data_IF_237734217429
#
_entry.id   IF_237734217429
#
_cell.length_a   1.000
_cell.length_b   1.000
_cell.length_c   1.000
_cell.angle_alpha   90.00
_cell.angle_beta   90.00
_cell.angle_gamma   90.00
#
_symmetry.space_group_name_H-M   'P 1'
#
loop_
_entity.id
_entity.type
_entity.pdbx_description
1 polymer ?
#
# COMPACT_ATOMS: atom_id res chain seq x y z
N UNK A 1 -19.75 -1.79 18.32
CA UNK A 1 -18.81 -0.80 17.74
C UNK A 1 -18.63 -1.01 16.48
N UNK A 2 -18.92 -0.27 15.55
CA UNK A 2 -18.66 -0.83 13.88
C UNK A 2 -17.11 -0.97 13.72
N UNK A 3 -17.15 -1.98 13.13
CA UNK A 3 -15.43 -2.53 12.66
C UNK A 3 -14.82 -1.16 12.09
N UNK A 4 -13.76 -0.80 11.56
CA UNK A 4 -13.18 0.19 10.92
C UNK A 4 -11.86 -0.28 10.88
N UNK A 5 -11.29 -0.07 9.66
CA UNK A 5 -10.35 -0.29 9.16
C UNK A 5 -9.21 1.05 8.35
N UNK A 6 -8.11 1.45 8.80
CA UNK A 6 -7.60 2.39 7.80
C UNK A 6 -6.02 2.26 7.33
N UNK A 7 -6.11 2.09 5.95
CA UNK A 7 -4.77 2.13 4.85
C UNK A 7 -4.23 3.06 4.89
N UNK A 8 -3.21 3.37 4.92
CA UNK A 8 -2.00 4.46 4.83
C UNK A 8 -1.51 3.91 3.52
N UNK A 9 -1.29 4.19 2.92
CA UNK A 9 -0.35 3.80 1.21
C UNK A 9 0.31 5.55 0.95
N UNK A 10 1.22 5.43 -0.17
CA UNK A 10 1.96 6.29 -0.60
C UNK A 10 1.38 6.66 -2.03
N UNK A 11 0.99 6.23 -3.10
CA UNK A 11 0.86 6.27 -4.00
C UNK A 11 -0.68 6.19 -4.65
N UNK A 12 -1.30 6.64 -5.00
CA UNK A 12 -2.53 6.25 -6.20
C UNK A 12 -1.87 5.15 -7.07
N UNK A 13 -2.79 4.06 -6.42
CA UNK A 13 -2.57 2.28 -7.28
C UNK A 13 -2.26 1.13 -5.87
N UNK A 14 -1.19 1.62 -4.89
CA UNK A 14 -0.70 1.05 -3.97
C UNK A 14 -2.01 0.50 -3.25
N UNK A 15 -3.56 0.62 -3.22
CA UNK A 15 -4.26 0.05 -2.27
C UNK A 15 -5.03 -0.74 -3.51
N UNK A 16 -5.06 -0.80 -4.51
CA UNK A 16 -5.42 -1.61 -5.18
C UNK A 16 -4.56 -2.76 -5.84
N UNK A 17 -3.38 -2.79 -6.15
CA UNK A 17 -2.30 -3.48 -6.35
C UNK A 17 -1.41 -4.32 -5.30
N UNK A 18 -1.62 -3.76 -3.97
CA UNK A 18 -1.12 -3.72 -2.86
C UNK A 18 -1.78 -4.79 -1.63
N UNK A 19 -3.31 -4.38 -1.98
CA UNK A 19 -4.32 -5.15 -0.50
C UNK A 19 -5.39 -4.89 -1.07
N UNK A 20 -5.92 -4.42 -1.89
CA UNK A 20 -6.66 -4.44 -2.76
C UNK A 20 -7.78 -5.65 -2.76
N UNK A 21 -7.47 -6.42 -2.16
CA UNK A 21 -8.22 -7.88 -2.20
C UNK A 21 -8.64 -7.83 -0.87
N UNK A 22 -7.66 -7.52 0.14
CA UNK A 22 -7.86 -7.18 1.87
C UNK A 22 -9.20 -5.92 1.76
N UNK A 23 -9.41 -4.79 1.21
CA UNK A 23 -9.80 -3.81 1.09
C UNK A 23 -11.45 -3.99 0.69
N UNK A 24 -11.40 -4.76 -0.68
CA UNK A 24 -12.45 -5.43 -1.38
C UNK A 24 -13.80 -6.20 -0.63
N UNK A 25 -12.90 -7.09 0.62
CA UNK A 25 -13.31 -7.98 1.34
C UNK A 25 -13.84 -7.22 2.21
N UNK A 26 -13.43 -6.66 3.22
CA UNK A 26 -13.86 -5.53 4.43
C UNK A 26 -15.14 -4.95 4.31
N UNK A 27 -14.97 -4.25 2.98
CA UNK A 27 -15.52 -3.57 2.71
C UNK A 27 -16.90 -3.92 2.44
N UNK A 28 -17.34 -5.17 1.64
CA UNK A 28 -18.07 -5.94 1.15
C UNK A 28 -18.54 -6.87 2.36
N UNK A 29 -17.74 -7.22 3.34
CA UNK A 29 -18.17 -7.53 4.51
C UNK A 29 -18.54 -6.70 5.71
N UNK A 30 -18.88 -4.99 5.01
CA UNK A 30 -19.35 -4.14 6.19
C UNK A 30 -18.68 -3.66 7.00
N UNK A 31 -17.17 -3.98 7.02
CA UNK A 31 -16.47 -2.53 7.92
C UNK A 31 -16.56 -1.33 6.82
N UNK A 32 -15.99 -0.01 7.69
CA UNK A 32 -15.64 1.15 6.90
C UNK A 32 -14.32 1.19 6.87
N UNK A 33 -13.94 0.76 6.00
CA UNK A 33 -12.67 1.04 5.04
C UNK A 33 -12.35 1.99 4.61
N UNK A 34 -11.36 3.05 5.70
CA UNK A 34 -11.11 4.39 5.06
C UNK A 34 -9.29 3.81 4.74
N UNK A 35 -8.85 4.96 3.37
CA UNK A 35 -7.97 5.06 2.60
C UNK A 35 -7.36 6.44 3.14
N UNK A 36 -6.13 6.71 3.96
CA UNK A 36 -4.67 7.79 3.05
C UNK A 36 -3.93 7.08 1.70
N UNK A 37 -4.01 8.31 1.24
CA UNK A 37 -3.13 8.06 0.02
C UNK A 37 -2.23 9.31 0.11
N UNK A 38 -0.64 9.34 0.35
CA UNK A 38 0.36 9.97 1.00
C UNK A 38 0.61 11.00 0.08
N UNK A 39 0.90 10.51 -1.23
CA UNK A 39 1.04 11.37 -2.53
C UNK A 39 0.06 11.93 -4.01
N UNK A 40 0.22 12.32 -4.43
CA UNK A 40 -0.71 12.06 -6.33
C UNK A 40 0.33 11.50 -7.26
N UNK A 41 1.57 11.00 -6.97
CA UNK A 41 2.04 9.90 -7.75
C UNK A 41 2.73 10.70 -8.89
N UNK A 42 2.91 12.05 -9.05
CA UNK A 42 3.64 13.04 -9.76
C UNK A 42 4.82 12.18 -10.44
N UNK A 43 5.49 11.33 -10.15
CA UNK A 43 6.50 10.66 -10.94
C UNK A 43 6.63 9.33 -11.63
N UNK A 44 4.66 8.74 -11.62
CA UNK A 44 4.34 7.77 -12.54
C UNK A 44 4.74 8.01 -13.59
N UNK A 45 5.03 7.13 -14.55
CA UNK A 45 5.00 7.11 -15.95
C UNK A 45 3.90 7.11 -16.65
N UNK A 46 3.23 7.74 -17.62
CA UNK A 46 2.17 8.03 -18.02
C UNK A 46 2.31 8.56 -19.46
N UNK A 47 1.55 6.94 -20.22
CA UNK A 47 1.13 7.66 -21.97
C UNK A 47 1.20 9.28 -22.41
N UNK A 48 1.58 9.51 -23.43
CA UNK A 48 0.87 10.83 -23.35
C UNK A 48 -0.14 10.74 -23.59
N UNK A 49 -1.10 10.36 -24.47
CA UNK A 49 -2.21 10.08 -24.96
C UNK A 49 -2.87 9.91 -23.56
N UNK A 50 -3.11 8.81 -22.24
CA UNK A 50 -3.50 8.94 -21.33
C UNK A 50 -3.48 10.48 -20.46
N UNK A 51 -2.45 11.11 -20.35
CA UNK A 51 -2.54 12.65 -20.28
C UNK A 51 -3.24 13.67 -20.83
N UNK A 52 -4.03 13.43 -22.11
CA UNK A 52 -4.96 14.21 -23.09
C UNK A 52 -6.10 15.13 -21.74
N UNK A 53 -6.27 15.66 -21.52
CA UNK A 53 -7.26 16.88 -21.16
C UNK A 53 -7.26 16.26 -19.10
N UNK A 54 -6.25 16.21 -18.83
CA UNK A 54 -5.93 16.59 -17.84
C UNK A 54 -4.55 17.53 -17.58
N UNK A 55 -4.78 18.04 -16.20
CA UNK A 55 -3.75 19.03 -16.01
C UNK A 55 -2.91 18.76 -15.75
N UNK A 56 -2.30 17.48 -15.24
CA UNK A 56 -1.06 16.85 -14.31
C UNK A 56 -1.25 15.34 -14.42
N UNK A 57 -0.19 14.60 -14.12
CA UNK A 57 0.05 13.44 -13.41
C UNK A 57 -1.14 13.00 -12.66
N UNK A 58 -0.87 13.92 -11.29
CA UNK A 58 -1.46 13.94 -10.38
C UNK A 58 -2.89 13.90 -10.32
N UNK A 59 -3.20 14.75 -11.27
CA UNK A 59 -4.69 15.31 -11.80
C UNK A 59 -5.44 14.07 -12.04
N UNK A 60 -4.25 13.51 -13.09
CA UNK A 60 -5.52 12.04 -14.05
C UNK A 60 -5.55 11.01 -13.02
N UNK A 61 -4.18 10.53 -11.80
CA UNK A 61 -3.72 9.68 -11.08
C UNK A 61 -4.98 9.80 -9.79
N UNK A 62 -5.15 11.27 -9.19
CA UNK A 62 -6.28 11.29 -8.52
C UNK A 62 -7.70 11.30 -8.88
N UNK A 63 -8.30 11.07 -10.01
CA UNK A 63 -9.05 10.66 -10.47
C UNK A 63 -9.17 9.04 -10.68
N UNK A 64 -7.99 8.27 -11.34
CA UNK A 64 -8.19 7.04 -10.84
C UNK A 64 -7.74 6.19 -9.57
N UNK A 65 -7.44 7.21 -8.55
CA UNK A 65 -7.79 6.59 -7.11
C UNK A 65 -9.13 7.06 -6.76
N UNK A 66 -9.63 7.60 -6.67
CA UNK A 66 -11.57 7.84 -6.71
C UNK A 66 -12.02 6.74 -7.26
N UNK A 67 -11.57 6.55 -8.23
CA UNK A 67 -12.63 5.54 -9.11
C UNK A 67 -11.97 4.38 -8.75
N UNK A 68 -10.78 3.95 -8.01
CA UNK A 68 -10.82 2.63 -7.38
C UNK A 68 -11.56 2.59 -6.24
N UNK A 69 -11.32 3.63 -5.30
CA UNK A 69 -12.04 3.72 -4.06
C UNK A 69 -13.34 3.54 -4.23
N UNK A 70 -14.12 4.14 -5.09
CA UNK A 70 -15.52 3.52 -5.28
C UNK A 70 -16.04 2.16 -5.99
N UNK A 71 -15.10 1.59 -6.64
CA UNK A 71 -14.75 0.04 -6.73
C UNK A 71 -14.78 -0.60 -5.58
N UNK A 72 -13.99 -0.62 -5.00
CA UNK A 72 -13.49 -1.15 -3.54
C UNK A 72 -14.67 -1.28 -2.51
N UNK A 73 -15.56 0.15 -2.05
CA UNK A 73 -16.74 0.39 -1.58
C UNK A 73 -15.92 0.88 -0.40
N UNK A 74 -15.04 2.09 -0.73
CA UNK A 74 -14.28 2.42 0.30
C UNK A 74 -15.45 3.62 1.23
N UNK A 75 -15.48 3.64 2.60
CA UNK A 75 -16.04 4.87 3.19
C UNK A 75 -15.77 6.12 3.43
N UNK A 76 -14.30 5.63 2.90
CA UNK A 76 -13.46 7.30 2.92
C UNK A 76 -12.05 7.26 2.03
N UNK A 77 -11.80 8.49 1.71
CA UNK A 77 -10.69 8.85 0.70
C UNK A 77 -9.71 10.13 1.36
N UNK A 78 -8.75 9.54 1.83
CA UNK A 78 -8.20 11.21 2.32
C UNK A 78 -7.17 11.50 1.19
N UNK A 79 -6.53 12.61 0.47
CA UNK A 79 -5.34 12.48 -0.22
C UNK A 79 -4.75 13.48 1.05
N UNK A 80 -3.31 13.13 1.37
CA UNK A 80 -2.20 13.63 2.26
C UNK A 80 -2.16 15.33 1.60
N UNK A 81 -1.43 15.24 -0.05
CA UNK A 81 -1.20 16.43 -0.36
C UNK A 81 0.86 16.26 -0.10
N UNK A 82 1.15 14.93 0.01
CA UNK A 82 2.49 15.48 0.09
C UNK A 82 2.86 15.42 -1.57
N UNK A 83 3.95 15.44 -1.95
CA UNK A 83 4.68 15.61 -3.66
C UNK A 83 5.63 13.82 -3.74
N UNK A 84 5.38 13.39 -4.17
CA UNK A 84 6.11 11.94 -5.00
C UNK A 84 7.59 11.88 -4.94
N UNK A 85 8.33 11.09 -4.33
CA UNK A 85 9.55 11.60 -4.15
C UNK A 85 10.47 10.90 -5.43
N UNK A 86 9.63 9.84 -6.44
CA UNK A 86 10.25 8.89 -7.25
C UNK A 86 11.18 8.11 -6.30
N UNK A 87 11.96 7.15 -7.09
CA UNK A 87 12.25 5.98 -6.78
C UNK A 87 13.94 6.44 -6.63
N UNK A 88 14.40 6.08 -5.48
CA UNK A 88 15.74 5.82 -5.03
C UNK A 88 16.88 6.81 -5.74
N UNK A 89 17.62 7.98 -5.72
CA UNK A 89 18.44 8.35 -6.79
C UNK A 89 17.68 9.82 -7.59
N UNK A 90 16.71 9.89 -7.81
CA UNK A 90 15.78 10.59 -8.26
C UNK A 90 15.91 11.78 -8.50
N UNK A 91 15.54 12.98 -9.24
CA UNK A 91 15.62 14.34 -8.36
C UNK A 91 14.28 14.75 -7.00
N UNK A 92 13.47 13.81 -7.22
CA UNK A 92 12.32 14.05 -6.65
C UNK A 92 12.80 14.15 -5.32
N UNK A 93 13.69 12.91 -4.42
CA UNK A 93 14.06 12.45 -3.20
C UNK A 93 14.59 13.93 -3.07
N UNK A 94 15.24 14.86 -3.38
CA UNK A 94 15.59 16.29 -2.72
C UNK A 94 14.53 17.15 -2.94
N UNK A 95 13.69 17.30 -3.55
CA UNK A 95 12.50 17.79 -3.46
C UNK A 95 12.08 18.32 -2.00
N UNK A 96 11.40 19.65 -1.44
CA UNK A 96 11.70 19.82 -0.11
C UNK A 96 10.30 19.24 -0.06
N UNK A 97 9.03 19.18 -0.73
CA UNK A 97 7.94 19.05 -0.92
C UNK A 97 7.49 17.63 -0.66
N UNK A 98 8.54 16.94 -1.36
CA UNK A 98 8.38 15.17 -1.19
C UNK A 98 7.93 14.64 0.02
N UNK A 99 7.34 13.30 -0.03
CA UNK A 99 7.01 12.98 1.07
C UNK A 99 8.38 12.54 2.04
N UNK A 100 9.22 11.60 1.28
CA UNK A 100 10.68 11.47 1.94
C UNK A 100 11.76 12.18 2.52
N UNK A 101 11.00 13.63 2.35
CA UNK A 101 11.80 14.48 2.53
C UNK A 101 11.33 15.38 3.64
N UNK A 102 10.54 14.88 3.85
CA UNK A 102 9.74 15.45 5.17
C UNK A 102 10.08 14.84 6.32
N UNK A 103 10.16 15.85 7.66
CA UNK A 103 10.01 15.16 9.03
C UNK A 103 9.15 14.31 9.61
N UNK A 104 9.40 12.93 9.88
CA UNK A 104 8.80 11.37 9.59
C UNK A 104 7.77 12.27 10.78
N UNK A 105 7.97 12.80 12.33
CA UNK A 105 7.29 13.45 13.03
C UNK A 105 6.12 14.82 12.89
N UNK A 106 6.25 15.21 11.37
CA UNK A 106 5.32 16.05 10.91
C UNK A 106 4.48 15.39 10.16
N UNK A 107 5.04 14.14 9.18
CA UNK A 107 3.57 13.65 8.74
C UNK A 107 3.12 12.77 9.72
N UNK A 108 3.84 11.77 10.41
CA UNK A 108 3.13 11.32 11.77
C UNK A 108 2.13 11.99 12.57
N UNK A 109 1.95 13.42 12.61
CA UNK A 109 1.10 14.08 13.30
C UNK A 109 -0.16 14.44 12.43
N UNK A 110 0.34 14.64 11.35
CA UNK A 110 -0.90 14.44 10.01
C UNK A 110 -1.39 13.44 10.22
N UNK A 111 -1.07 12.18 9.95
CA UNK A 111 -1.41 11.27 9.84
C UNK A 111 -2.37 10.41 11.20
N UNK A 112 -1.58 10.92 12.54
CA UNK A 112 -2.15 10.72 13.65
C UNK A 112 -3.46 11.46 13.87
N UNK A 113 -3.47 13.00 13.21
CA UNK A 113 -4.87 13.70 13.55
C UNK A 113 -6.23 12.93 12.80
N UNK A 114 -5.77 11.92 11.52
CA UNK A 114 -6.76 11.28 10.66
C UNK A 114 -7.02 10.16 11.27
N UNK A 115 -5.89 9.43 12.19
CA UNK A 115 -6.62 8.45 13.15
C UNK A 115 -6.93 8.58 13.83
N UNK A 116 -7.40 9.98 14.46
CA UNK A 116 -8.03 10.08 15.58
C UNK A 116 -9.40 10.29 15.00
N UNK A 117 -10.08 10.87 13.99
CA UNK A 117 -10.79 11.68 13.17
C UNK A 117 -11.73 10.16 12.72
N UNK A 118 -11.23 8.88 11.98
CA UNK A 118 -11.89 7.83 11.44
C UNK A 118 -11.97 6.90 12.81
N UNK A 119 -11.03 6.79 13.57
CA UNK A 119 -11.39 5.87 14.82
C UNK A 119 -11.07 4.43 14.30
N UNK A 120 -10.14 3.90 13.77
CA UNK A 120 -10.06 2.83 13.12
C UNK A 120 -9.49 1.96 14.19
N UNK A 121 -9.84 0.54 14.80
CA UNK A 121 -8.98 -0.73 15.32
C UNK A 121 -7.84 -1.18 15.00
N UNK A 122 -8.21 -1.48 13.09
CA UNK A 122 -6.96 -1.77 12.42
C UNK A 122 -6.02 -0.79 11.53
N UNK A 123 -5.22 -0.78 11.36
CA UNK A 123 -4.37 0.03 10.80
C UNK A 123 -3.61 -0.68 9.41
N UNK A 124 -3.25 -0.44 8.17
CA UNK A 124 -2.45 -1.11 7.33
C UNK A 124 -1.38 -0.04 6.83
N UNK A 125 -0.11 -0.10 6.24
CA UNK A 125 0.47 0.59 5.75
C UNK A 125 1.82 -1.03 5.49
N UNK A 126 2.60 0.12 4.60
CA UNK A 126 3.90 -0.88 3.69
C UNK A 126 4.95 -1.54 4.86
N UNK A 127 5.68 -2.17 4.37
CA UNK A 127 6.27 -2.80 5.31
C UNK A 127 7.72 -1.54 5.30
N UNK A 128 8.51 -2.33 6.38
CA UNK A 128 10.01 -1.33 6.76
C UNK A 128 10.99 -1.26 5.96
N UNK A 129 11.10 -1.60 4.64
CA UNK A 129 11.74 -1.84 3.31
C UNK A 129 11.08 -1.02 2.42
N UNK A 130 9.82 -0.74 2.33
CA UNK A 130 9.08 -0.33 1.37
C UNK A 130 8.79 -0.81 -0.05
N UNK A 131 8.46 -2.43 0.62
CA UNK A 131 7.74 -3.25 -0.58
C UNK A 131 8.78 -3.30 -1.37
N UNK A 132 9.66 -2.67 -2.41
CA UNK A 132 10.92 -2.73 -3.33
C UNK A 132 11.14 -1.77 -3.23
N UNK A 133 11.74 -1.12 -1.90
CA UNK A 133 12.47 -0.31 -1.34
C UNK A 133 12.39 1.17 -1.88
N UNK A 134 11.17 1.38 -2.38
CA UNK A 134 10.35 2.71 -2.73
C UNK A 134 10.49 3.82 -1.27
N UNK A 135 11.26 4.93 -1.40
CA UNK A 135 11.59 5.95 -1.03
C UNK A 135 9.90 6.32 0.19
N UNK A 136 9.28 6.90 -0.66
CA UNK A 136 7.79 7.15 0.03
C UNK A 136 7.12 6.04 0.95
N UNK A 137 7.16 4.81 0.29
CA UNK A 137 6.88 3.71 1.13
C UNK A 137 7.72 3.51 2.34
N UNK A 138 8.78 3.68 2.55
CA UNK A 138 9.89 3.53 3.71
C UNK A 138 9.00 5.00 4.86
N UNK A 139 8.88 6.04 4.20
CA UNK A 139 8.57 7.43 4.62
C UNK A 139 6.86 7.05 5.34
N UNK A 140 5.99 6.42 4.82
CA UNK A 140 4.68 5.92 4.68
C UNK A 140 4.82 5.22 6.36
N UNK A 141 5.75 3.80 5.68
CA UNK A 141 5.52 2.66 7.37
C UNK A 141 6.13 4.12 8.41
N UNK A 142 7.38 4.45 8.02
CA UNK A 142 8.16 5.23 9.69
C UNK A 142 6.62 6.27 10.07
N UNK A 143 6.44 7.02 9.45
CA UNK A 143 5.54 8.05 9.77
C UNK A 143 3.76 7.29 10.66
N UNK A 144 3.62 6.05 9.83
CA UNK A 144 2.42 5.36 10.05
C UNK A 144 2.92 4.84 11.70
N UNK A 145 3.93 3.93 11.99
CA UNK A 145 4.54 3.64 13.18
C UNK A 145 4.16 4.59 14.41
N UNK A 146 5.28 5.56 14.06
CA UNK A 146 4.81 7.06 14.72
C UNK A 146 3.41 7.08 15.15
N UNK A 147 2.76 7.59 14.10
CA UNK A 147 1.37 8.14 14.15
C UNK A 147 0.43 7.04 14.82
N UNK A 148 0.42 5.94 14.56
CA UNK A 148 -0.63 4.86 15.48
C UNK A 148 -0.47 5.21 16.74
N UNK A 149 1.09 5.50 17.64
CA UNK A 149 1.52 5.50 18.97
C UNK A 149 0.90 6.76 19.22
N UNK A 150 0.93 8.43 18.37
CA UNK A 150 0.49 9.05 18.94
C UNK A 150 -0.79 9.60 18.95
N UNK A 151 -1.42 8.50 17.95
CA UNK A 151 -2.99 9.07 18.11
C UNK A 151 -3.43 8.51 19.37
N UNK A 152 -3.19 7.52 19.93
CA UNK A 152 -3.41 7.21 21.50
C UNK A 152 -2.94 8.19 22.43
N UNK A 153 -1.66 9.24 22.22
CA UNK A 153 -1.36 10.13 23.25
C UNK A 153 -2.13 10.70 23.43
N UNK A 154 -2.45 11.24 24.61
CA UNK A 154 -3.76 12.14 25.27
C UNK A 154 -2.99 13.67 25.52
N UNK A 155 -1.85 13.88 25.66
CA UNK A 155 -0.64 14.93 25.57
C UNK A 155 -0.71 15.58 24.31
N UNK A 156 -0.62 14.65 23.10
CA UNK A 156 -0.17 15.12 22.21
C UNK A 156 -1.66 15.83 21.34
N UNK A 157 -0.84 17.40 20.97
CA UNK A 157 -1.38 18.36 20.52
C UNK A 157 -1.67 18.00 18.91
N UNK A 158 -2.93 17.57 18.39
CA UNK A 158 -2.96 17.09 16.69
C UNK A 158 -4.23 18.41 16.44
N UNK A 159 -4.30 18.57 14.95
CA UNK A 159 -4.69 19.29 14.31
C UNK A 159 -6.61 18.54 14.38
N UNK A 160 -7.20 19.26 14.59
CA UNK A 160 -9.06 18.93 14.62
C UNK A 160 -8.90 18.45 15.90
N UNK A 161 -8.23 18.97 17.06
CA UNK A 161 -8.76 18.39 18.08
C UNK A 161 -9.60 17.51 18.91
N UNK A 162 -9.52 16.18 17.83
CA UNK A 162 -10.23 14.96 18.22
C UNK A 162 -9.67 14.17 19.36
N UNK A 163 -10.65 13.68 20.33
CA UNK A 163 -10.37 13.31 21.17
C UNK A 163 -8.77 11.57 21.10
N UNK A 164 -8.08 11.43 21.82
CA UNK A 164 -7.03 10.17 21.91
C UNK A 164 -7.68 9.48 21.30
N UNK A 165 -7.55 8.50 20.35
CA UNK A 165 -7.61 6.96 19.97
C UNK A 165 -6.17 6.45 19.98
N UNK A 166 -6.59 5.02 20.72
CA UNK A 166 -5.82 3.84 20.22
C UNK A 166 -6.42 2.68 19.47
N UNK A 167 -5.61 2.69 18.20
CA UNK A 167 -6.06 1.90 17.64
C UNK A 167 -5.28 0.37 18.04
N UNK A 168 -5.99 -0.50 17.95
CA UNK A 168 -6.08 -2.31 18.49
C UNK A 168 -4.99 -2.91 17.85
N UNK A 169 -4.32 -2.94 16.17
CA UNK A 169 -3.04 -3.49 15.22
C UNK A 169 -2.72 -2.40 14.69
N UNK A 170 -2.07 -2.88 14.48
CA UNK A 170 -0.92 -2.38 13.08
C UNK A 170 -0.35 -3.70 12.55
N UNK A 171 -0.58 -3.44 10.99
CA UNK A 171 -0.30 -4.80 10.13
C UNK A 171 0.49 -4.07 9.44
N UNK A 172 2.09 -4.39 8.47
CA UNK A 172 2.55 -3.80 7.33
C UNK A 172 2.15 -5.25 5.97
N UNK A 173 1.96 -4.56 5.42
CA UNK A 173 1.44 -5.38 3.88
C UNK A 173 2.81 -5.67 3.50
N UNK A 174 3.02 -6.98 3.08
CA UNK A 174 4.34 -7.70 2.57
C UNK A 174 4.22 -8.51 1.59
N UNK A 175 5.50 -8.70 0.68
CA UNK A 175 5.34 -8.88 -0.65
C UNK A 175 5.87 -10.65 -0.61
N UNK A 176 4.98 -11.59 -0.96
CA UNK A 176 5.29 -12.98 -0.86
C UNK A 176 6.60 -13.52 -1.53
N UNK A 177 7.66 -13.37 -0.55
CA UNK A 177 8.97 -13.47 -1.05
C UNK A 177 9.18 -14.62 -2.00
N UNK A 178 8.52 -16.00 -1.57
CA UNK A 178 8.49 -17.27 -1.86
C UNK A 178 8.34 -17.20 -3.60
N UNK A 179 7.43 -16.39 -4.27
CA UNK A 179 6.71 -16.24 -5.25
C UNK A 179 8.06 -15.23 -6.31
N UNK A 180 8.80 -14.45 -5.75
CA UNK A 180 9.62 -14.00 -5.74
C UNK A 180 11.00 -14.54 -5.86
N UNK A 181 11.38 -16.17 -4.96
CA UNK A 181 12.37 -16.51 -5.55
C UNK A 181 12.02 -17.60 -6.41
N UNK A 182 10.72 -17.77 -6.98
CA UNK A 182 10.58 -18.85 -8.01
C UNK A 182 10.60 -18.32 -9.19
N UNK A 183 10.31 -16.96 -9.35
CA UNK A 183 10.60 -16.03 -10.12
C UNK A 183 12.01 -15.57 -10.38
N UNK A 184 13.20 -15.77 -9.76
CA UNK A 184 14.17 -15.44 -9.95
C UNK A 184 14.77 -16.63 -10.57
N UNK A 185 14.56 -17.74 -10.16
CA UNK A 185 15.07 -19.47 -10.45
C UNK A 185 14.86 -19.41 -12.09
N UNK A 186 13.39 -19.03 -12.54
CA UNK A 186 13.15 -19.27 -13.74
C UNK A 186 13.26 -17.94 -14.75
N UNK A 187 13.26 -17.17 -14.54
CA UNK A 187 13.67 -15.36 -15.22
C UNK A 187 14.67 -15.68 -16.36
N UNK A 188 16.01 -16.71 -15.84
CA UNK A 188 17.29 -16.67 -16.67
C UNK A 188 16.69 -17.22 -18.18
N UNK A 189 15.85 -18.26 -17.90
CA UNK A 189 14.88 -19.07 -18.87
C UNK A 189 14.89 -18.69 -20.18
N UNK A 190 13.92 -17.23 -19.62
CA UNK A 190 13.30 -16.52 -20.38
C UNK A 190 13.86 -15.27 -20.95
N UNK A 191 15.37 -15.29 -20.36
CA UNK A 191 16.16 -13.78 -20.46
C UNK A 191 15.56 -12.25 -19.75
N UNK A 192 15.02 -12.82 -18.72
CA UNK A 192 14.51 -11.87 -17.89
C UNK A 192 15.58 -11.25 -16.78
N UNK A 193 15.60 -9.80 -17.02
CA UNK A 193 16.65 -8.69 -16.34
C UNK A 193 16.24 -8.71 -14.57
N UNK A 194 16.77 -9.33 -14.04
CA UNK A 194 16.46 -9.02 -12.59
C UNK A 194 17.28 -8.01 -11.70
N UNK A 195 17.72 -7.09 -12.60
CA UNK A 195 18.22 -5.95 -11.89
C UNK A 195 17.73 -4.78 -12.13
N UNK A 196 17.13 -4.86 -13.07
CA UNK A 196 15.88 -3.94 -13.79
C UNK A 196 14.90 -4.08 -14.29
N UNK A 197 14.25 -4.42 -13.18
CA UNK A 197 12.47 -5.09 -13.46
C UNK A 197 11.67 -4.31 -13.12
N UNK A 198 10.67 -3.90 -13.85
CA UNK A 198 9.28 -3.39 -14.01
C UNK A 198 9.28 -2.68 -14.73
N UNK A 199 8.21 -1.68 -15.68
CA UNK A 199 8.09 -1.04 -16.26
C UNK A 199 8.93 0.20 -16.66
N UNK A 200 9.29 1.00 -15.85
CA UNK A 200 10.64 1.66 -15.39
C UNK A 200 12.28 1.66 -15.25
N UNK A 201 12.07 -0.37 -15.17
CA UNK A 201 13.59 -0.80 -15.00
C UNK A 201 14.73 -0.35 -13.84
N UNK A 202 13.59 -0.26 -13.10
CA UNK A 202 13.81 0.37 -11.50
C UNK A 202 13.93 -0.05 -9.97
N UNK A 203 13.47 -1.61 -10.56
CA UNK A 203 13.10 -2.85 -9.37
C UNK A 203 14.29 -3.77 -9.57
N UNK A 204 15.17 -3.57 -8.31
CA UNK A 204 16.32 -4.73 -8.28
C UNK A 204 15.72 -5.85 -7.26
N UNK A 205 14.96 -6.99 -8.33
CA UNK A 205 14.99 -7.83 -7.35
C UNK A 205 15.13 -8.72 -6.93
N UNK A 206 17.21 -8.76 -7.31
CA UNK A 206 18.27 -9.66 -6.03
C UNK A 206 17.90 -9.09 -5.52
N UNK A 207 18.16 -7.80 -4.73
CA UNK A 207 18.35 -6.56 -3.93
C UNK A 207 17.28 -7.12 -2.91
N UNK A 208 15.65 -7.11 -3.70
CA UNK A 208 14.86 -7.51 -2.98
C UNK A 208 14.67 -8.96 -2.12
N UNK A 209 15.22 -9.75 -2.88
CA UNK A 209 15.50 -11.29 -2.14
C UNK A 209 16.51 -11.22 -1.09
N UNK A 210 17.63 -10.51 -1.26
CA UNK A 210 18.46 -10.56 -0.08
C UNK A 210 17.95 -9.37 1.52
N UNK A 211 17.22 -8.69 1.02
CA UNK A 211 16.98 -7.57 1.83
C UNK A 211 15.34 -8.13 3.02
N UNK A 212 15.50 -7.80 4.36
CA UNK A 212 14.55 -8.73 5.44
C UNK A 212 13.73 -9.28 4.68
N UNK A 213 13.45 -10.50 5.65
CA UNK A 213 12.61 -11.76 5.55
C UNK A 213 11.49 -11.66 6.58
N UNK A 214 10.33 -11.40 6.16
CA UNK A 214 8.89 -10.67 6.94
C UNK A 214 8.34 -12.23 7.84
N UNK A 215 8.28 -12.01 8.81
CA UNK A 215 7.08 -13.02 8.93
C UNK A 215 5.79 -12.79 8.85
N UNK A 216 5.21 -13.40 8.10
CA UNK A 216 3.70 -13.90 7.75
C UNK A 216 3.09 -14.07 8.94
N UNK A 217 2.43 -13.33 9.22
CA UNK A 217 0.99 -13.57 10.45
C UNK A 217 -0.38 -13.63 10.19
N UNK A 218 -0.67 -12.47 9.27
CA UNK A 218 -2.01 -12.80 8.85
C UNK A 218 -1.96 -13.17 7.14
N UNK A 219 -3.29 -14.22 6.81
CA UNK A 219 -3.19 -14.21 5.30
C UNK A 219 -4.63 -14.21 4.79
N UNK A 220 -5.24 -12.90 3.99
CA UNK A 220 -6.19 -12.77 3.85
C UNK A 220 -6.87 -13.13 2.22
N UNK A 221 -7.72 -14.16 3.10
CA UNK A 221 -8.39 -14.66 1.50
C UNK A 221 -9.42 -13.93 1.11
N UNK A 222 -8.68 -13.70 -0.46
CA UNK A 222 -9.78 -12.53 -1.05
C UNK A 222 -10.41 -13.14 -2.36
N UNK A 223 -10.35 -14.44 -2.54
CA UNK A 223 -10.58 -15.15 -3.91
C UNK A 223 -12.09 -14.68 -4.10
N UNK A 224 -12.71 -14.76 -3.50
CA UNK A 224 -14.41 -14.30 -3.41
C UNK A 224 -14.65 -12.58 -3.83
N UNK A 225 -13.39 -12.07 -3.37
CA UNK A 225 -13.53 -10.29 -3.76
C UNK A 225 -12.77 -10.03 -5.12
N UNK A 226 -12.29 -11.27 -5.60
CA UNK A 226 -11.04 -11.07 -7.18
C UNK A 226 -11.87 -10.38 -7.91
N UNK A 227 -13.06 -9.80 -8.32
CA UNK A 227 -13.60 -9.42 -9.58
C UNK A 227 -13.68 -7.73 -9.13
N UNK A 228 -14.42 -7.61 -7.86
CA UNK A 228 -14.11 -5.87 -7.04
C UNK A 228 -12.63 -5.30 -7.12
N UNK A 229 -11.58 -6.10 -6.59
CA UNK A 229 -10.14 -5.94 -6.91
C UNK A 229 -9.57 -5.82 -8.30
N UNK A 230 -10.40 -6.48 -9.07
CA UNK A 230 -9.97 -6.25 -10.59
C UNK A 230 -10.72 -5.32 -10.93
N UNK A 231 -11.67 -4.95 -10.64
CA UNK A 231 -12.69 -3.54 -11.21
C UNK A 231 -11.36 -2.33 -10.76
N UNK A 232 -11.32 -2.22 -9.59
CA UNK A 232 -10.48 -1.56 -8.74
C UNK A 232 -9.11 -0.62 -9.66
N UNK A 233 -8.07 -2.12 -9.60
CA UNK A 233 -6.98 -2.16 -10.30
C UNK A 233 -7.26 -1.32 -11.89
N UNK A 234 -8.27 -2.19 -13.03
CA UNK A 234 -8.69 -1.61 -13.70
C UNK A 234 -9.07 0.20 -14.10
N UNK A 235 -9.31 0.78 -12.66
CA UNK A 235 -9.23 1.95 -12.98
C UNK A 235 -8.09 3.14 -13.08
N UNK A 236 -6.78 2.04 -12.49
CA UNK A 236 -5.26 2.83 -12.69
C UNK A 236 -4.79 2.54 -14.33
N UNK A 237 -5.62 2.96 -15.14
CA UNK A 237 -5.07 3.20 -16.59
C UNK A 237 -3.45 3.39 -16.84
N UNK A 238 -3.37 4.14 -16.30
CA UNK A 238 -2.28 5.14 -16.54
C UNK A 238 -0.70 4.52 -16.25
N UNK A 239 -1.39 3.40 -14.93
CA UNK A 239 -0.34 2.44 -14.42
C UNK A 239 -0.05 1.18 -14.77
N UNK A 240 -1.04 0.55 -15.42
CA UNK A 240 -1.09 -0.67 -16.19
C UNK A 240 -0.51 -0.47 -17.14
N UNK A 241 0.60 -1.53 -16.95
CA UNK A 241 0.99 -2.22 -18.38
C UNK A 241 0.01 -3.13 -19.10
N UNK A 242 0.17 -3.45 -20.03
CA UNK A 242 -0.53 -4.44 -20.72
C UNK A 242 -0.27 -5.82 -20.10
N UNK A 243 -1.38 -5.73 -18.71
CA UNK A 243 -0.77 -6.62 -18.25
C UNK A 243 0.12 -7.73 -17.63
N UNK A 244 0.17 -8.60 -16.71
CA UNK A 244 1.07 -9.70 -16.24
C UNK A 244 0.77 -10.85 -17.92
N UNK A 245 1.36 -11.75 -18.13
CA UNK A 245 1.47 -12.30 -19.31
C UNK A 245 0.33 -12.72 -18.57
N UNK A 246 -1.28 -12.75 -19.68
CA UNK A 246 -2.22 -13.55 -19.59
C UNK A 246 -2.24 -15.25 -19.99
N UNK A 247 -0.80 -15.69 -20.92
CA UNK A 247 -0.48 -16.63 -20.79
C UNK A 247 0.77 -17.41 -20.25
N UNK A 248 0.88 -19.08 -20.33
CA UNK A 248 2.25 -19.55 -19.64
C UNK A 248 2.24 -19.84 -18.59
N UNK A 249 3.69 -20.35 -18.31
CA UNK A 249 4.24 -20.74 -16.95
C UNK A 249 4.02 -19.57 -15.79
N UNK A 250 4.69 -18.64 -16.03
CA UNK A 250 4.24 -16.94 -15.17
C UNK A 250 3.20 -16.90 -14.70
N UNK A 251 2.05 -16.67 -15.74
CA UNK A 251 0.48 -17.08 -15.40
C UNK A 251 0.02 -17.54 -14.33
N UNK A 252 0.30 -18.85 -14.45
CA UNK A 252 0.51 -20.00 -13.69
C UNK A 252 0.70 -19.78 -12.29
N UNK A 253 2.23 -19.58 -12.61
CA UNK A 253 2.50 -18.86 -11.16
C UNK A 253 2.20 -17.97 -10.35
N UNK A 254 1.91 -17.01 -11.42
CA UNK A 254 0.99 -15.97 -10.55
C UNK A 254 -0.27 -16.14 -9.87
N UNK A 255 -1.09 -16.98 -10.48
CA UNK A 255 -2.69 -17.61 -10.10
C UNK A 255 -2.05 -18.25 -9.15
N UNK A 256 -1.22 -19.48 -8.57
CA UNK A 256 -0.84 -20.07 -7.40
C UNK A 256 -0.65 -19.09 -6.20
N UNK A 257 0.11 -17.94 -6.50
CA UNK A 257 0.17 -16.57 -5.28
C UNK A 257 -0.76 -16.14 -5.13
N UNK A 258 -1.73 -15.61 -6.19
CA UNK A 258 -3.16 -14.72 -6.28
C UNK A 258 -4.13 -15.27 -5.37
N UNK A 259 -4.76 -14.22 -4.99
CA UNK A 259 -6.26 -14.68 -3.89
C UNK A 259 -5.48 -14.34 -2.62
N UNK A 260 -4.35 -14.05 -1.95
CA UNK A 260 -4.16 -13.81 -0.58
C UNK A 260 -3.58 -12.54 -0.76
N UNK A 261 -3.46 -11.61 0.31
CA UNK A 261 -2.88 -10.57 0.91
C UNK A 261 -2.16 -10.80 1.97
N UNK A 262 -1.09 -10.91 2.08
CA UNK A 262 0.05 -10.99 3.15
C UNK A 262 0.30 -9.96 4.14
N UNK A 263 0.28 -10.14 5.27
CA UNK A 263 0.44 -9.30 5.96
C UNK A 263 1.43 -9.60 7.53
N UNK A 264 2.27 -8.92 7.98
CA UNK A 264 2.81 -8.98 9.06
C UNK A 264 2.15 -8.01 10.34
N UNK A 265 2.19 -8.57 11.40
CA UNK A 265 1.45 -7.88 12.56
C UNK A 265 2.76 -6.85 13.18
N UNK A 266 2.38 -5.71 13.37
CA UNK A 266 3.45 -5.22 13.76
C UNK A 266 3.29 -4.62 15.27
N UNK A 267 1.98 -4.23 15.64
CA UNK A 267 1.29 -4.03 16.64
C UNK A 267 0.10 -4.67 17.31
N UNK A 268 -0.26 -5.21 18.31
CA UNK A 268 0.63 -5.89 19.32
C UNK A 268 1.66 -6.82 18.52
N UNK A 269 2.94 -6.81 19.91
CA UNK A 269 3.93 -7.64 19.63
C UNK A 269 3.46 -9.25 19.12
N UNK A 270 3.80 -9.76 18.05
CA UNK A 270 2.49 -11.02 17.76
C UNK A 270 2.93 -11.97 18.69
N UNK A 271 2.25 -12.96 18.92
CA UNK A 271 2.54 -14.11 19.84
C UNK A 271 3.66 -15.21 18.59
N UNK A 272 4.19 -16.04 19.61
CA UNK A 272 5.46 -17.05 18.61
C UNK A 272 4.20 -17.46 17.55
N UNK A 273 4.38 -18.05 16.45
CA UNK A 273 3.44 -18.80 15.55
C UNK A 273 1.94 -18.13 14.94
N UNK A 274 1.93 -17.04 15.56
CA UNK A 274 0.22 -16.55 15.34
C UNK A 274 0.47 -16.48 13.72
N UNK A 275 -0.86 -17.28 13.26
CA UNK A 275 -1.44 -17.23 11.85
C UNK A 275 -2.88 -16.88 12.00
N UNK A 276 -3.06 -15.96 11.49
CA UNK A 276 -4.60 -15.03 11.08
C UNK A 276 -5.20 -15.30 9.59
N UNK A 277 -6.68 -15.45 9.65
CA UNK A 277 -7.15 -15.18 8.52
C UNK A 277 -8.18 -14.09 8.39
N UNK A 278 -8.20 -13.47 9.60
CA UNK A 278 -8.93 -12.10 9.75
C UNK A 278 -8.27 -11.09 10.89
N UNK A 279 -8.39 -9.66 10.16
CA UNK A 279 -7.09 -8.90 10.73
C UNK A 279 -7.95 -8.60 12.02
N UNK A 280 -8.81 -8.57 12.11
CA UNK A 280 -9.88 -7.91 13.32
C UNK A 280 -9.94 -9.63 14.11
N UNK A 281 -9.30 -10.18 13.88
CA UNK A 281 -9.22 -11.72 14.98
C UNK A 281 -9.02 -10.61 16.60
N UNK A 282 -9.83 -11.76 17.64
CA UNK A 282 -9.75 -11.66 19.20
C UNK A 282 -9.77 -9.89 19.27
N UNK A 283 -10.53 -8.86 18.57
CA UNK A 283 -11.19 -7.72 18.48
C UNK A 283 -12.64 -7.44 19.17
#
# INVERSE_FOLDING_TARGET
>A
MKKTLLAIMAHPDDESFGIGGTLARYASEGVDVHLICATGGEHGTVEPELLEGHDSVSALREKELRCAAEKLGLAGLTIAGYKDSGMAGTGGNVDPASLAAQPVEAVAAHFAAIIREVRPQVVITHDPIGNYMHPDHIACNRATELAFRLAGDVEAQLEGNHPAWKPSKLYYNTLPKEMFKWFARLAPLFRIDLRNFGRNSDIDVIELLETGDFPIHARIDYRKYAPIRDAASACHASQLESGPPNSGLFALIFRLFAGYDLYMQAHPEPDPGLREDDLFSSL
#
